data_IF_386539686775
#
_entry.id   IF_386539686775
#
_cell.length_a   1.000
_cell.length_b   1.000
_cell.length_c   1.000
_cell.angle_alpha   90.00
_cell.angle_beta   90.00
_cell.angle_gamma   90.00
#
_symmetry.space_group_name_H-M   'P 1'
#
loop_
_entity.id
_entity.type
_entity.pdbx_description
1 polymer ?
#
# COMPACT_ATOMS: atom_id res chain seq x y z
N UNK A 1 8.43 0.71 -9.58
CA UNK A 1 8.62 1.46 -10.70
C UNK A 1 7.22 2.36 -10.75
N UNK A 2 6.82 3.97 -10.04
CA UNK A 2 5.64 4.21 -10.07
C UNK A 2 5.91 5.28 -10.66
N UNK A 3 4.80 5.60 -12.05
CA UNK A 3 4.11 6.44 -12.56
C UNK A 3 4.21 7.75 -11.88
N UNK A 4 4.91 8.50 -11.94
CA UNK A 4 4.78 10.40 -10.95
C UNK A 4 3.57 11.25 -11.79
N UNK A 5 3.88 11.18 -12.96
CA UNK A 5 2.67 11.94 -13.71
C UNK A 5 3.02 11.63 -15.57
N UNK A 6 1.97 11.86 -16.22
CA UNK A 6 2.37 11.90 -17.71
C UNK A 6 2.58 12.91 -18.54
N UNK A 7 3.42 13.85 -19.01
CA UNK A 7 3.50 14.78 -19.75
C UNK A 7 3.46 14.38 -21.66
N UNK A 8 3.23 15.90 -21.96
CA UNK A 8 3.21 15.61 -23.69
C UNK A 8 4.32 16.51 -24.60
N UNK A 9 5.30 16.07 -25.23
CA UNK A 9 5.97 17.24 -26.06
C UNK A 9 5.45 17.04 -27.21
N UNK A 10 5.19 18.58 -27.99
CA UNK A 10 4.11 18.58 -29.06
C UNK A 10 5.10 19.28 -29.50
N UNK A 11 4.61 18.55 -31.31
CA UNK A 11 5.20 18.98 -32.58
C UNK A 11 4.07 19.41 -33.40
N UNK A 12 4.29 20.43 -34.58
CA UNK A 12 3.40 20.71 -35.36
C UNK A 12 2.44 19.71 -35.72
N UNK A 13 2.64 18.48 -36.10
CA UNK A 13 2.19 17.42 -36.79
C UNK A 13 1.89 16.20 -35.40
N UNK A 14 2.48 16.33 -34.50
CA UNK A 14 2.74 15.54 -33.21
C UNK A 14 2.74 15.53 -32.05
N UNK A 15 1.83 14.87 -31.80
CA UNK A 15 1.84 15.34 -29.57
C UNK A 15 2.81 13.44 -29.28
N UNK A 16 3.41 13.58 -28.67
CA UNK A 16 3.75 12.38 -28.01
C UNK A 16 3.74 12.37 -26.73
N UNK A 17 2.87 10.95 -26.02
CA UNK A 17 3.23 11.54 -24.74
C UNK A 17 3.95 10.50 -23.71
N UNK A 18 4.40 10.68 -22.71
CA UNK A 18 5.25 10.20 -21.86
C UNK A 18 4.77 10.31 -20.41
N UNK A 19 5.66 9.10 -19.64
CA UNK A 19 4.93 9.11 -18.48
C UNK A 19 6.83 9.23 -17.53
N UNK A 20 6.64 9.99 -16.53
CA UNK A 20 7.66 10.07 -15.74
C UNK A 20 7.67 9.04 -14.62
N UNK A 21 8.89 8.21 -14.01
CA UNK A 21 9.00 7.84 -12.79
C UNK A 21 9.25 8.51 -12.16
N UNK A 22 9.04 8.10 -10.54
CA UNK A 22 9.10 8.83 -9.68
C UNK A 22 10.52 8.57 -9.04
N UNK A 23 11.07 7.15 -9.55
CA UNK A 23 12.73 6.31 -8.97
C UNK A 23 14.06 7.18 -9.66
N UNK A 24 13.26 7.22 -11.43
CA UNK A 24 14.58 7.62 -11.79
C UNK A 24 13.40 9.08 -12.75
N UNK A 25 13.42 10.21 -12.00
CA UNK A 25 12.96 11.59 -12.55
C UNK A 25 13.67 11.75 -13.98
N UNK A 26 14.32 11.50 -14.17
CA UNK A 26 15.25 11.63 -16.12
C UNK A 26 14.64 10.65 -16.68
N UNK A 27 14.33 9.64 -16.34
CA UNK A 27 13.50 8.30 -17.54
C UNK A 27 12.34 8.98 -18.11
N UNK A 28 11.88 8.94 -19.53
CA UNK A 28 11.18 9.05 -20.14
C UNK A 28 10.70 7.50 -20.99
N UNK A 29 9.46 7.25 -20.65
CA UNK A 29 8.63 6.31 -21.34
C UNK A 29 7.67 6.22 -22.04
N UNK A 30 7.61 6.30 -23.12
CA UNK A 30 6.69 6.20 -24.33
C UNK A 30 5.66 5.88 -24.29
N UNK A 31 4.43 6.30 -23.79
CA UNK A 31 2.88 5.93 -23.75
C UNK A 31 2.61 5.57 -25.21
N UNK A 32 1.99 6.96 -25.58
CA UNK A 32 1.50 6.63 -27.05
C UNK A 32 1.91 7.88 -27.51
N UNK A 33 1.04 8.30 -29.04
CA UNK A 33 1.15 9.53 -29.91
C UNK A 33 -0.22 9.83 -30.59
N UNK A 34 -0.28 11.13 -29.98
CA UNK A 34 -1.10 11.30 -31.29
C UNK A 34 -0.87 12.63 -32.68
N UNK A 35 -1.63 11.75 -33.90
CA UNK A 35 -0.96 12.75 -35.11
C UNK A 35 -2.08 14.12 -35.20
N UNK A 36 -1.81 14.31 -36.27
CA UNK A 36 -2.07 15.91 -36.75
C UNK A 36 -3.76 15.60 -36.35
N UNK A 37 -4.30 15.36 -36.80
CA UNK A 37 -5.86 15.53 -36.15
C UNK A 37 -6.18 15.18 -35.36
N UNK A 38 -5.69 14.64 -34.30
CA UNK A 38 -6.24 14.81 -32.70
C UNK A 38 -5.59 15.55 -31.80
N UNK A 39 -4.72 16.58 -32.28
CA UNK A 39 -3.51 17.12 -31.26
C UNK A 39 -4.32 17.95 -30.24
N UNK A 40 -5.28 18.54 -30.86
CA UNK A 40 -6.11 19.14 -29.63
C UNK A 40 -7.01 18.10 -28.54
N UNK A 41 -6.60 17.12 -28.23
CA UNK A 41 -7.33 16.08 -27.88
C UNK A 41 -6.37 16.12 -26.71
N UNK A 42 -4.78 16.03 -26.91
CA UNK A 42 -3.77 16.19 -25.88
C UNK A 42 -3.96 16.65 -24.46
N UNK A 43 -4.53 17.79 -24.35
CA UNK A 43 -4.57 17.87 -22.84
C UNK A 43 -6.17 17.37 -21.74
N UNK A 44 -7.11 16.62 -22.83
CA UNK A 44 -7.95 15.61 -22.20
C UNK A 44 -7.13 14.34 -22.36
N UNK A 45 -6.35 13.97 -23.25
CA UNK A 45 -5.60 12.08 -23.01
C UNK A 45 -4.50 12.38 -21.38
N UNK A 46 -3.76 13.55 -21.33
CA UNK A 46 -3.38 13.48 -20.07
C UNK A 46 -3.72 14.09 -18.55
N UNK A 47 -4.78 14.81 -18.97
CA UNK A 47 -5.77 15.20 -17.53
C UNK A 47 -6.26 13.52 -17.68
N UNK A 48 -7.22 12.83 -18.29
CA UNK A 48 -7.74 11.45 -18.19
C UNK A 48 -6.34 10.18 -17.28
N UNK A 49 -5.11 10.45 -17.87
CA UNK A 49 -4.13 9.28 -17.48
C UNK A 49 -3.49 9.99 -15.61
N UNK A 50 -3.46 11.20 -15.86
CA UNK A 50 -3.32 11.98 -14.58
C UNK A 50 -3.87 11.59 -13.03
N UNK A 51 -5.39 11.85 -13.51
CA UNK A 51 -6.19 11.37 -12.52
C UNK A 51 -6.33 9.91 -12.71
N UNK A 52 -6.29 8.87 -13.49
CA UNK A 52 -6.38 7.57 -13.21
C UNK A 52 -4.74 7.19 -12.59
N UNK A 53 -3.76 7.72 -12.17
CA UNK A 53 -2.79 7.57 -11.46
C UNK A 53 -3.55 7.97 -9.93
N UNK A 54 -4.38 8.43 -9.83
CA UNK A 54 -4.76 9.26 -8.47
C UNK A 54 -5.98 8.38 -8.02
N UNK A 55 -6.79 8.19 -9.24
CA UNK A 55 -8.65 7.33 -8.70
C UNK A 55 -8.12 5.77 -8.72
N UNK A 56 -7.16 5.39 -9.58
CA UNK A 56 -7.11 4.16 -10.46
C UNK A 56 -8.84 3.88 -10.85
N UNK A 57 -9.44 4.31 -11.04
CA UNK A 57 -10.61 4.87 -11.93
C UNK A 57 -10.75 4.14 -13.40
N UNK A 58 -10.45 2.19 -13.94
CA UNK A 58 -10.29 2.24 -15.50
C UNK A 58 -11.84 2.56 -16.13
N UNK A 59 -13.30 2.85 -15.59
CA UNK A 59 -14.10 3.03 -16.11
C UNK A 59 -14.14 4.46 -16.24
N UNK A 60 -13.61 4.92 -15.68
CA UNK A 60 -13.19 6.55 -15.88
C UNK A 60 -12.67 6.88 -17.18
N UNK A 61 -11.51 5.78 -16.92
CA UNK A 61 -10.46 6.62 -18.10
C UNK A 61 -11.35 5.88 -18.79
N UNK A 62 -11.42 4.55 -19.10
CA UNK A 62 -11.97 3.31 -20.44
C UNK A 62 -13.12 4.69 -21.52
N UNK A 63 -14.40 5.52 -20.37
CA UNK A 63 -14.46 6.59 -20.98
C UNK A 63 -14.26 7.46 -21.91
N UNK A 64 -13.22 8.07 -21.37
CA UNK A 64 -12.24 9.37 -21.56
C UNK A 64 -11.54 9.31 -23.14
N UNK A 65 -11.43 7.71 -22.90
CA UNK A 65 -10.57 6.85 -24.06
C UNK A 65 -11.47 6.66 -25.28
N UNK A 66 -12.89 6.75 -25.08
CA UNK A 66 -13.93 5.86 -25.75
C UNK A 66 -13.82 6.83 -27.43
N UNK A 67 -13.60 8.13 -27.23
CA UNK A 67 -13.22 9.05 -28.43
C UNK A 67 -12.08 8.72 -29.16
N UNK A 68 -10.77 8.22 -28.81
CA UNK A 68 -9.42 8.39 -29.09
C UNK A 68 -9.49 7.23 -30.04
N UNK A 69 -8.41 7.59 -30.98
CA UNK A 69 -8.24 6.88 -32.28
C UNK A 69 -7.72 4.99 -31.41
N UNK A 70 -7.85 4.11 -32.16
CA UNK A 70 -7.97 3.05 -31.76
C UNK A 70 -6.41 2.63 -31.12
N UNK A 71 -5.01 3.01 -32.18
CA UNK A 71 -4.00 2.94 -31.71
C UNK A 71 -3.56 3.56 -30.57
N UNK A 72 -4.30 4.55 -30.09
CA UNK A 72 -4.17 4.85 -29.08
C UNK A 72 -4.22 4.73 -27.85
N UNK A 73 -5.89 4.65 -27.65
CA UNK A 73 -6.15 3.54 -26.92
C UNK A 73 -5.64 1.96 -26.30
N UNK A 74 -4.71 1.40 -27.48
CA UNK A 74 -4.31 0.09 -27.38
C UNK A 74 -3.18 0.28 -26.96
N UNK A 75 -1.91 1.95 -27.50
CA UNK A 75 -1.00 2.03 -26.58
C UNK A 75 -0.72 2.38 -25.29
N UNK A 76 -2.23 2.93 -24.84
CA UNK A 76 -2.28 3.54 -23.30
C UNK A 76 -2.70 2.23 -22.50
N UNK A 77 -3.42 1.81 -23.37
CA UNK A 77 -3.71 0.22 -22.06
C UNK A 77 -2.72 -0.98 -22.05
N UNK A 78 -1.57 -0.72 -22.89
CA UNK A 78 -0.41 -1.80 -23.22
C UNK A 78 0.33 -0.96 -22.32
N UNK A 79 0.76 0.37 -21.96
CA UNK A 79 1.42 0.76 -21.66
C UNK A 79 1.03 0.85 -19.72
N UNK A 80 -0.34 0.86 -19.76
CA UNK A 80 -1.32 0.96 -18.52
C UNK A 80 -0.81 -1.01 -17.92
N UNK A 81 -1.24 -1.76 -18.55
CA UNK A 81 -0.79 -2.99 -18.45
C UNK A 81 0.59 -3.08 -17.90
N UNK A 82 1.63 -2.59 -18.65
CA UNK A 82 2.66 -2.82 -18.10
C UNK A 82 3.97 -1.96 -17.50
N UNK A 83 3.53 -0.92 -17.18
CA UNK A 83 3.92 -0.25 -16.05
C UNK A 83 3.52 -0.02 -14.97
N UNK A 84 1.61 0.01 -14.76
CA UNK A 84 0.90 0.60 -14.54
C UNK A 84 0.04 -0.54 -13.96
N UNK A 85 0.64 -2.03 -14.10
CA UNK A 85 -0.21 -2.99 -13.87
C UNK A 85 -0.86 -2.50 -12.75
N UNK A 86 -2.36 -3.30 -12.36
CA UNK A 86 -2.71 -3.04 -11.00
C UNK A 86 -1.40 -3.58 -10.14
N UNK A 87 -1.46 -3.21 -9.40
CA UNK A 87 0.05 -3.95 -8.09
C UNK A 87 0.30 -5.06 -8.13
N UNK A 88 1.05 -5.98 -8.03
CA UNK A 88 1.48 -7.33 -7.33
C UNK A 88 -0.08 -7.66 -7.00
N UNK A 89 -1.09 -8.81 -7.45
CA UNK A 89 -2.14 -9.47 -6.85
C UNK A 89 -2.51 -8.83 -5.44
N UNK A 90 -3.37 -8.09 -4.94
CA UNK A 90 -3.75 -7.56 -3.53
C UNK A 90 -2.19 -8.17 -3.03
N UNK A 91 -1.26 -8.04 -2.71
CA UNK A 91 0.14 -8.68 -2.01
C UNK A 91 0.20 -7.75 -0.06
N UNK A 92 -1.20 -8.61 -0.07
CA UNK A 92 -1.22 -8.53 1.41
C UNK A 92 -1.29 -7.21 2.41
N UNK A 93 -2.49 -6.83 2.89
CA UNK A 93 -3.32 -6.84 3.54
C UNK A 93 -4.87 -6.47 3.49
N UNK A 94 -5.74 -7.22 2.86
CA UNK A 94 -7.38 -7.26 3.17
C UNK A 94 -8.06 -6.05 2.15
N UNK A 95 -9.17 -5.74 2.62
CA UNK A 95 -10.14 -5.06 1.28
C UNK A 95 -10.14 -3.97 2.10
N UNK A 96 -9.30 -3.07 2.60
CA UNK A 96 -9.54 -1.49 3.36
C UNK A 96 -8.30 -0.71 2.53
N UNK A 97 -7.58 -1.18 1.47
CA UNK A 97 -6.25 -0.44 0.66
C UNK A 97 -5.49 -1.07 -0.39
N UNK A 98 -5.03 -0.48 -1.07
CA UNK A 98 -3.61 -0.53 -1.37
C UNK A 98 -2.56 -0.21 -0.61
N UNK A 99 -2.12 -0.64 0.41
CA UNK A 99 -0.63 -0.13 1.05
C UNK A 99 0.05 -0.96 0.11
N UNK A 100 1.47 -0.75 -0.04
CA UNK A 100 2.69 -1.25 -0.63
C UNK A 100 3.60 -1.37 0.50
N UNK A 101 4.13 -2.77 0.79
CA UNK A 101 5.52 -2.39 1.72
C UNK A 101 6.50 -2.10 0.85
N UNK A 102 7.29 -0.60 1.47
CA UNK A 102 8.02 -0.30 1.75
C UNK A 102 9.47 -0.91 1.78
N UNK A 103 9.52 -1.44 3.13
CA UNK A 103 10.76 -2.22 3.40
C UNK A 103 10.07 -3.21 4.47
N UNK A 104 11.01 -4.35 4.79
CA UNK A 104 10.75 -4.88 5.85
C UNK A 104 12.26 -5.38 6.18
N UNK A 105 12.03 -5.38 7.65
CA UNK A 105 13.58 -5.09 8.37
C UNK A 105 13.04 -6.71 9.90
N UNK A 106 13.92 -7.55 10.21
CA UNK A 106 14.10 -7.78 11.41
C UNK A 106 14.73 -7.30 12.63
N UNK A 107 14.55 -7.15 13.65
CA UNK A 107 14.60 -6.85 14.92
C UNK A 107 14.50 -7.72 16.28
N UNK A 108 15.33 -7.43 16.67
CA UNK A 108 15.41 -8.47 18.15
C UNK A 108 14.09 -7.24 19.04
N UNK A 109 13.47 -7.73 20.53
CA UNK A 109 12.89 -7.47 21.02
C UNK A 109 12.86 -5.87 22.02
N UNK A 110 14.03 -5.71 21.94
CA UNK A 110 14.21 -3.83 22.08
C UNK A 110 14.55 -3.30 21.63
N UNK A 111 14.85 -3.41 20.72
CA UNK A 111 14.66 -2.41 19.36
C UNK A 111 13.32 -1.62 18.80
N UNK A 112 11.71 -2.65 18.99
CA UNK A 112 11.03 -2.61 18.73
C UNK A 112 10.21 -0.98 18.79
N UNK A 113 10.24 -0.23 20.17
CA UNK A 113 9.80 0.60 20.55
C UNK A 113 10.18 2.02 19.58
N UNK A 114 11.27 1.78 19.05
CA UNK A 114 11.93 2.72 18.42
C UNK A 114 11.33 2.90 17.24
N UNK A 115 11.50 1.77 16.59
CA UNK A 115 10.83 1.64 15.32
C UNK A 115 9.82 1.65 14.76
N UNK A 116 9.13 1.51 15.82
CA UNK A 116 7.19 1.42 15.46
C UNK A 116 7.27 2.97 15.71
N UNK A 117 7.62 3.35 17.11
CA UNK A 117 7.35 5.00 16.99
C UNK A 117 8.12 5.98 15.92
N UNK A 118 9.28 5.75 15.28
CA UNK A 118 9.76 6.45 14.59
C UNK A 118 8.89 6.14 12.81
N UNK A 119 8.50 5.01 12.67
CA UNK A 119 7.93 4.85 11.56
C UNK A 119 6.50 5.67 11.46
N UNK A 120 5.82 5.54 12.89
CA UNK A 120 4.63 5.99 13.33
C UNK A 120 4.30 7.45 13.19
N UNK A 121 5.40 8.07 13.52
CA UNK A 121 5.91 9.77 13.58
C UNK A 121 6.10 10.12 12.24
N UNK A 122 6.38 9.71 10.75
CA UNK A 122 6.43 9.59 9.59
C UNK A 122 4.84 9.03 9.03
N UNK A 123 4.18 8.57 9.69
CA UNK A 123 2.87 8.57 9.13
C UNK A 123 2.80 7.23 8.11
N UNK A 124 3.90 6.71 8.27
CA UNK A 124 4.16 5.25 7.79
C UNK A 124 2.94 4.38 8.23
N UNK A 125 2.64 3.43 7.35
CA UNK A 125 1.90 2.03 7.90
C UNK A 125 3.11 1.48 8.69
N UNK A 126 2.38 0.44 9.70
CA UNK A 126 2.90 -0.36 10.21
C UNK A 126 2.73 -1.80 10.32
N UNK A 127 3.04 -2.80 10.22
CA UNK A 127 2.81 -4.26 10.67
C UNK A 127 4.36 -4.91 11.17
N UNK A 128 3.98 -5.43 12.20
CA UNK A 128 4.93 -6.02 13.25
C UNK A 128 4.01 -7.58 13.67
N UNK A 129 5.22 -8.39 13.29
CA UNK A 129 4.87 -9.75 13.94
C UNK A 129 6.11 -10.78 14.35
N UNK A 130 5.72 -11.25 15.84
CA UNK A 130 6.83 -12.28 16.26
C UNK A 130 6.77 -13.33 15.37
N UNK A 131 8.17 -14.20 15.26
CA UNK A 131 8.25 -15.10 14.90
C UNK A 131 9.64 -16.10 15.64
N UNK A 132 8.61 -17.74 15.61
CA UNK A 132 9.94 -18.27 16.60
C UNK A 132 10.73 -18.86 15.41
N UNK A 133 11.55 -19.17 15.36
CA UNK A 133 12.63 -20.07 14.77
C UNK A 133 12.53 -21.64 15.74
N UNK A 134 13.77 -22.17 14.62
CA UNK A 134 13.79 -23.33 14.76
C UNK A 134 14.05 -24.15 16.10
N UNK A 135 14.80 -22.87 17.28
CA UNK A 135 15.27 -23.28 18.21
C UNK A 135 14.21 -22.77 19.78
N UNK A 136 13.18 -21.93 18.83
CA UNK A 136 12.41 -21.37 20.03
C UNK A 136 12.47 -19.91 20.32
N UNK A 137 13.37 -19.29 19.54
CA UNK A 137 13.86 -17.92 19.77
C UNK A 137 13.12 -16.70 18.85
N UNK A 138 12.66 -16.10 19.48
CA UNK A 138 11.21 -15.28 18.74
C UNK A 138 11.82 -14.07 18.16
N UNK A 139 12.35 -14.16 17.14
CA UNK A 139 12.71 -13.07 16.49
C UNK A 139 11.12 -11.71 15.92
N UNK A 140 11.52 -10.68 15.82
CA UNK A 140 10.58 -10.01 15.01
C UNK A 140 10.40 -9.51 13.40
N UNK A 141 9.24 -9.54 13.09
CA UNK A 141 9.37 -9.27 11.74
C UNK A 141 8.60 -7.92 11.85
N UNK A 142 9.22 -6.58 10.89
CA UNK A 142 8.82 -5.87 10.99
C UNK A 142 8.46 -5.28 9.61
N UNK A 143 7.63 -4.90 8.83
CA UNK A 143 6.95 -4.34 7.69
C UNK A 143 6.36 -2.65 7.51
N UNK A 144 6.90 -1.91 6.99
CA UNK A 144 6.67 -0.37 6.44
C UNK A 144 6.10 -0.39 5.58
N UNK A 145 4.84 0.60 5.79
CA UNK A 145 4.09 0.35 4.80
C UNK A 145 3.98 2.03 4.20
N UNK A 146 3.53 2.17 2.36
CA UNK A 146 3.34 3.75 1.87
C UNK A 146 2.31 4.41 2.75
N UNK A 147 1.36 4.06 3.34
CA UNK A 147 0.51 4.25 4.35
C UNK A 147 0.05 3.56 5.35
N UNK A 148 -0.88 4.12 6.30
CA UNK A 148 -2.11 3.27 6.92
C UNK A 148 -3.33 3.15 6.34
N UNK A 149 -3.45 1.65 6.16
CA UNK A 149 -5.02 1.39 5.38
C UNK A 149 -6.19 2.24 6.24
N UNK A 150 -6.79 2.72 5.50
CA UNK A 150 -8.67 3.36 5.88
C UNK A 150 -9.21 2.65 6.05
N UNK A 151 -9.74 2.46 7.31
CA UNK A 151 -10.93 1.71 7.89
C UNK A 151 -11.96 2.42 7.95
N UNK A 152 -13.23 2.26 7.12
CA UNK A 152 -14.92 2.85 6.77
C UNK A 152 -15.12 3.01 8.13
N UNK A 153 -15.63 4.51 8.90
CA UNK A 153 -17.02 4.40 9.96
C UNK A 153 -17.78 3.31 9.74
N UNK A 154 -17.69 2.39 11.35
CA UNK A 154 -18.73 1.40 11.51
C UNK A 154 -18.30 0.29 11.31
N UNK A 155 -17.56 -0.02 10.00
CA UNK A 155 -16.78 -1.39 9.84
C UNK A 155 -15.58 -1.51 11.08
N UNK A 156 -15.23 -3.15 11.14
CA UNK A 156 -14.24 -3.14 12.25
C UNK A 156 -12.77 -3.04 11.72
N UNK A 157 -12.85 -1.89 12.79
CA UNK A 157 -10.95 -1.51 13.12
C UNK A 157 -9.82 -2.72 12.81
N UNK A 158 -10.14 -3.31 11.49
CA UNK A 158 -8.95 -4.39 11.39
C UNK A 158 -8.67 -4.14 9.39
N UNK A 159 -7.39 -3.88 9.41
CA UNK A 159 -7.06 -3.88 8.00
C UNK A 159 -7.23 -5.19 7.42
N UNK A 160 -7.56 -6.46 7.74
CA UNK A 160 -7.14 -7.60 7.03
C UNK A 160 -8.35 -8.69 7.52
N UNK A 161 -8.41 -9.97 6.99
CA UNK A 161 -9.41 -10.79 7.59
C UNK A 161 -7.99 -12.34 8.45
N UNK A 162 -9.01 -12.20 9.54
CA UNK A 162 -8.18 -13.00 10.78
C UNK A 162 -8.20 -14.35 9.78
N UNK A 163 -6.83 -15.08 10.10
CA UNK A 163 -6.81 -16.50 9.34
C UNK A 163 -7.83 -17.32 10.10
N UNK A 164 -8.77 -17.90 9.48
CA UNK A 164 -9.90 -18.62 9.95
C UNK A 164 -9.17 -19.92 10.83
N UNK A 165 -8.05 -20.16 10.59
CA UNK A 165 -7.24 -21.55 11.56
C UNK A 165 -6.89 -21.21 13.19
N UNK A 166 -6.52 -20.12 12.75
CA UNK A 166 -5.62 -19.55 14.35
C UNK A 166 -6.61 -18.76 14.66
N UNK A 167 -7.23 -19.16 15.92
CA UNK A 167 -8.62 -18.57 16.92
C UNK A 167 -7.66 -17.29 17.75
N UNK A 168 -8.19 -16.04 17.45
CA UNK A 168 -7.60 -15.02 18.04
C UNK A 168 -8.01 -15.56 19.65
N UNK A 169 -7.08 -14.87 20.43
CA UNK A 169 -7.23 -14.99 22.28
C UNK A 169 -7.36 -14.17 22.61
N UNK A 170 -7.10 -12.58 22.33
CA UNK A 170 -7.61 -11.07 22.00
C UNK A 170 -6.86 -10.33 21.30
N UNK A 171 -7.84 -8.96 21.68
CA UNK A 171 -7.18 -8.09 20.56
C UNK A 171 -7.08 -6.79 21.78
N UNK A 172 -5.97 -5.88 21.37
CA UNK A 172 -5.60 -4.69 21.93
C UNK A 172 -5.80 -3.72 21.23
N UNK A 173 -6.73 -2.69 21.31
CA UNK A 173 -6.75 -1.24 20.22
C UNK A 173 -6.51 0.03 21.31
N UNK A 174 -5.40 0.82 20.39
CA UNK A 174 -4.93 1.90 21.28
C UNK A 174 -6.32 3.06 21.49
N UNK A 175 -6.23 3.19 22.69
CA UNK A 175 -7.68 4.27 22.86
C UNK A 175 -7.63 5.89 23.00
N UNK A 176 -5.77 5.83 22.94
CA UNK A 176 -5.16 6.67 23.36
C UNK A 176 -4.59 7.87 22.16
N UNK A 177 -4.33 9.43 22.95
CA UNK A 177 -4.27 10.00 21.39
C UNK A 177 -2.30 9.80 20.70
N UNK A 178 -2.37 9.89 19.60
CA UNK A 178 -0.58 9.46 19.12
C UNK A 178 0.37 9.99 20.31
N UNK A 179 1.16 9.22 20.23
CA UNK A 179 2.50 9.11 21.40
C UNK A 179 2.58 7.96 22.48
N UNK A 180 1.56 7.99 23.42
CA UNK A 180 1.39 6.85 24.76
C UNK A 180 1.11 5.80 24.06
N UNK A 181 0.34 5.50 22.51
CA UNK A 181 -0.63 4.49 21.99
C UNK A 181 0.72 3.41 21.23
N UNK A 182 1.81 3.95 20.92
CA UNK A 182 2.96 2.88 20.78
C UNK A 182 3.68 2.09 21.53
N UNK A 183 3.94 2.92 22.92
CA UNK A 183 4.52 2.06 24.22
C UNK A 183 3.55 0.98 24.40
N UNK A 184 2.51 1.41 24.44
CA UNK A 184 1.51 0.56 25.17
C UNK A 184 0.85 -0.78 24.11
N UNK A 185 1.17 -0.46 22.82
CA UNK A 185 1.10 -1.86 21.86
C UNK A 185 1.94 -2.35 21.96
N UNK A 186 3.16 -1.93 22.04
CA UNK A 186 5.13 -3.17 22.05
C UNK A 186 4.67 -3.33 23.35
N UNK A 187 4.16 -2.88 24.74
CA UNK A 187 4.43 -3.72 25.55
C UNK A 187 3.40 -4.97 25.82
N UNK A 188 2.29 -4.60 25.36
CA UNK A 188 1.08 -5.44 25.39
C UNK A 188 1.30 -6.60 24.30
N UNK A 189 2.51 -6.20 23.06
CA UNK A 189 3.08 -7.59 22.36
C UNK A 189 4.09 -7.97 22.73
N UNK A 190 4.80 -7.44 23.92
CA UNK A 190 6.14 -8.08 24.18
C UNK A 190 5.50 -9.21 25.19
N UNK A 191 4.83 -8.41 26.15
CA UNK A 191 3.91 -9.38 27.09
C UNK A 191 3.48 -10.60 26.54
N UNK A 192 2.74 -10.58 25.87
CA UNK A 192 1.76 -11.92 24.82
C UNK A 192 3.09 -12.98 24.52
N UNK A 193 4.02 -12.09 23.68
CA UNK A 193 4.49 -12.67 23.38
C UNK A 193 5.85 -13.60 24.34
N UNK A 194 6.05 -13.12 25.31
CA UNK A 194 6.84 -13.66 26.71
C UNK A 194 5.95 -14.53 27.28
N UNK A 195 4.56 -15.03 26.65
CA UNK A 195 3.91 -15.56 27.55
C UNK A 195 4.19 -16.92 26.43
N UNK A 196 4.65 -17.07 25.72
CA UNK A 196 4.41 -17.65 24.08
C UNK A 196 3.26 -17.70 23.25
N UNK A 197 2.82 -16.63 23.49
CA UNK A 197 1.89 -16.09 22.26
C UNK A 197 2.16 -15.22 20.94
N UNK A 198 1.15 -15.99 19.83
CA UNK A 198 1.65 -15.22 18.44
C UNK A 198 1.11 -13.88 18.56
N UNK A 199 2.04 -12.52 18.08
CA UNK A 199 1.10 -11.19 17.69
C UNK A 199 1.27 -10.78 16.72
N UNK A 200 0.60 -10.05 16.41
CA UNK A 200 0.41 -9.25 14.88
C UNK A 200 -0.18 -7.64 15.39
N UNK A 201 1.01 -6.42 15.58
CA UNK A 201 0.62 -5.50 15.27
C UNK A 201 0.30 -4.60 14.13
N UNK A 202 -0.78 -3.78 14.14
CA UNK A 202 -0.61 -3.11 12.82
C UNK A 202 -1.41 -1.74 12.81
N UNK A 203 -1.03 -0.77 12.64
CA UNK A 203 -1.67 0.62 12.11
C UNK A 203 -2.54 0.68 11.00
N UNK A 204 -3.70 1.77 11.64
CA UNK A 204 -4.67 2.15 10.47
C UNK A 204 -4.86 3.22 10.80
N UNK A 205 -5.87 3.95 9.62
CA UNK A 205 -7.01 5.31 9.76
C UNK A 205 -7.88 4.58 10.06
N UNK A 206 -8.90 5.51 11.08
CA UNK A 206 -10.30 4.61 11.40
C UNK A 206 -11.03 6.36 11.97
N UNK A 207 -12.09 6.71 11.10
CA UNK A 207 -12.58 8.00 11.35
C UNK A 207 -11.55 9.13 11.55
N UNK A 208 -10.62 9.24 10.50
CA UNK A 208 -9.23 10.27 9.94
C UNK A 208 -8.65 10.76 11.56
N UNK A 209 -8.86 9.33 12.43
CA UNK A 209 -7.39 9.10 13.15
C UNK A 209 -6.72 7.81 13.55
N UNK A 210 -5.57 7.94 13.44
CA UNK A 210 -4.72 7.00 13.58
C UNK A 210 -4.60 6.02 14.85
N UNK A 211 -4.71 5.04 14.71
CA UNK A 211 -4.94 3.63 15.70
C UNK A 211 -4.03 2.29 15.35
N UNK A 212 -3.58 2.09 16.68
CA UNK A 212 -2.80 0.54 16.87
C UNK A 212 -3.74 -0.30 17.43
N UNK A 213 -3.67 -1.38 16.46
CA UNK A 213 -4.13 -2.95 17.27
C UNK A 213 -2.73 -3.90 17.10
N UNK A 214 -3.41 -4.58 18.09
CA UNK A 214 -2.87 -5.67 18.69
C UNK A 214 -3.43 -7.08 18.78
N UNK A 215 -3.44 -7.93 17.78
CA UNK A 215 -4.37 -8.99 18.15
C UNK A 215 -3.26 -10.12 18.17
N UNK A 216 -3.68 -11.09 19.06
CA UNK A 216 -2.72 -12.06 20.04
C UNK A 216 -3.39 -13.62 19.60
N UNK A 217 -2.91 -14.66 19.00
CA UNK A 217 -3.06 -16.17 19.28
C UNK A 217 -2.52 -17.18 19.77
N UNK A 218 -3.46 -17.66 20.09
CA UNK A 218 -2.71 -18.95 21.18
C UNK A 218 -1.70 -20.06 20.17
N UNK A 219 -1.93 -20.26 19.15
CA UNK A 219 -0.96 -20.60 17.88
C UNK A 219 -0.53 -19.68 16.50
N UNK A 220 0.52 -20.21 15.74
CA UNK A 220 1.29 -19.50 14.98
C UNK A 220 -0.29 -18.93 13.90
N UNK A 221 -0.13 -17.84 13.61
CA UNK A 221 -1.33 -17.02 12.45
C UNK A 221 -0.25 -17.96 10.84
N UNK A 222 -1.15 -18.31 10.48
CA UNK A 222 -0.68 -18.73 9.07
C UNK A 222 -0.04 -17.54 8.07
N UNK A 223 1.26 -17.65 7.48
CA UNK A 223 1.77 -16.84 6.98
C UNK A 223 0.32 -16.75 5.94
N UNK A 224 0.08 -15.87 5.20
CA UNK A 224 -0.45 -15.47 4.45
C UNK A 224 0.47 -15.80 3.15
N UNK A 225 0.13 -16.68 2.33
CA UNK A 225 1.20 -16.90 1.03
C UNK A 225 0.46 -15.94 0.65
N UNK A 226 2.05 -15.27 -0.01
CA UNK A 226 2.38 -14.17 -1.11
C UNK A 226 2.21 -15.27 -2.46
N UNK A 227 1.36 -15.74 -2.60
CA UNK A 227 1.01 -16.06 -4.30
C UNK A 227 0.56 -14.43 -5.44
#
# INVERSE_FOLDING_TARGET
MTVREFLAHRTPGKSRVFAIDTDEPQSLDAVTSLGADDLHRTDSLLDGLNVYLITRDETDLASRLADFPEAVRIGVRDFLARRCAPPPPLGAFGQFGPVERVRLMYLDGDDLEEFVRAAFLVDLGIRLSNEADARGRIDWELELLTEEAVVAPGAEARTWVLPGSAPLSFTWISKFAKGDAVTNAVEAALEASAEGSWVRLHTFEHDGTSEIRVDVFDVPPPVVDQD
#
